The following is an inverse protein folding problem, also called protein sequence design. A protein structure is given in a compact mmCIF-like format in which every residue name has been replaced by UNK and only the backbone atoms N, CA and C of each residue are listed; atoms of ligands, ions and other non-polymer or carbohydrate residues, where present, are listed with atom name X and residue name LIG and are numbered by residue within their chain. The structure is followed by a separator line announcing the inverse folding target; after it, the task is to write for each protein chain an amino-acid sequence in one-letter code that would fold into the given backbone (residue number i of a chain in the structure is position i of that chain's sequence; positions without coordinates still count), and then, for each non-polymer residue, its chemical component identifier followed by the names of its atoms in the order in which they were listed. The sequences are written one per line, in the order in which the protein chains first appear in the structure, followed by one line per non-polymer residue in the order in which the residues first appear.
data_IF_344031547960
#
_entry.id   IF_344031547960
#
_cell.length_a   1.000
_cell.length_b   1.000
_cell.length_c   1.000
_cell.angle_alpha   90.00
_cell.angle_beta   90.00
_cell.angle_gamma   90.00
#
_symmetry.space_group_name_H-M   'P 1'
#
loop_
_entity.id
_entity.type
_entity.pdbx_description
1 polymer ?
#
# COMPACT_ATOMS: atom_id res chain seq x y z
N UNK A 1 44.35 26.34 -18.16
CA UNK A 1 43.03 25.85 -16.99
C UNK A 1 42.14 26.68 -16.93
N UNK A 2 40.89 25.64 -17.22
CA UNK A 2 39.82 26.48 -17.40
C UNK A 2 39.09 25.62 -16.12
N UNK A 3 38.80 26.49 -15.32
CA UNK A 3 37.78 26.07 -14.14
C UNK A 3 36.26 25.62 -14.48
N UNK A 4 36.10 24.03 -14.27
CA UNK A 4 35.17 23.28 -14.41
C UNK A 4 33.49 23.91 -13.83
N UNK A 5 32.50 24.13 -14.10
CA UNK A 5 31.35 24.65 -13.44
C UNK A 5 30.76 23.42 -13.05
N UNK A 6 30.32 23.85 -11.64
CA UNK A 6 30.37 22.28 -10.50
C UNK A 6 29.14 22.44 -11.03
N UNK A 7 27.76 20.89 -11.50
CA UNK A 7 26.53 20.65 -11.64
C UNK A 7 25.94 21.27 -10.50
N UNK A 8 24.64 22.06 -10.03
CA UNK A 8 23.61 23.00 -9.61
C UNK A 8 23.11 21.50 -9.17
N UNK A 9 23.09 20.99 -7.86
CA UNK A 9 22.31 20.23 -7.52
C UNK A 9 21.81 20.74 -6.97
N UNK A 10 20.48 20.88 -8.11
CA UNK A 10 18.82 21.31 -7.48
C UNK A 10 18.74 20.23 -6.42
N UNK A 11 17.96 20.88 -5.41
CA UNK A 11 17.56 19.53 -4.08
C UNK A 11 16.08 19.35 -5.12
N UNK A 12 16.56 17.81 -5.11
CA UNK A 12 15.21 17.21 -5.55
C UNK A 12 14.65 17.18 -4.49
N UNK A 13 13.13 17.97 -4.43
CA UNK A 13 12.14 17.86 -3.79
C UNK A 13 11.61 16.40 -3.28
N UNK A 14 11.91 15.65 -2.97
CA UNK A 14 11.34 14.36 -2.44
C UNK A 14 10.11 14.69 -2.06
N UNK A 15 8.94 14.68 -2.40
CA UNK A 15 7.87 14.12 -1.68
C UNK A 15 8.03 12.85 -1.06
N UNK A 16 8.38 13.31 0.38
CA UNK A 16 8.07 12.15 1.29
C UNK A 16 7.03 11.20 1.09
N UNK A 17 7.21 10.45 0.13
CA UNK A 17 5.95 9.29 0.11
C UNK A 17 5.10 8.77 1.58
N UNK A 18 4.42 9.53 2.10
CA UNK A 18 3.41 9.26 3.21
C UNK A 18 2.60 7.65 3.12
N UNK A 19 3.65 6.55 3.69
CA UNK A 19 3.19 5.04 3.34
C UNK A 19 1.71 5.21 5.06
N UNK A 20 0.71 4.70 4.57
CA UNK A 20 -0.23 4.70 5.83
C UNK A 20 -0.73 3.02 6.31
N UNK A 21 0.12 2.84 7.23
CA UNK A 21 -0.13 1.49 8.14
C UNK A 21 -1.18 1.14 7.89
N UNK A 22 -1.33 -0.17 8.47
CA UNK A 22 -2.78 -1.10 7.93
C UNK A 22 -3.77 -0.87 9.62
N UNK A 23 -3.21 -0.12 10.62
CA UNK A 23 -3.68 -0.03 11.65
C UNK A 23 -3.72 1.57 11.47
N UNK A 24 -3.10 2.61 11.23
CA UNK A 24 -3.45 3.78 10.56
C UNK A 24 -4.98 3.70 9.94
N UNK A 25 -4.52 2.91 8.71
CA UNK A 25 -5.78 2.89 7.59
C UNK A 25 -7.41 2.75 8.74
N UNK A 26 -7.10 1.50 9.09
CA UNK A 26 -8.20 1.43 9.68
C UNK A 26 -9.12 2.02 10.93
N UNK A 27 -8.13 2.54 11.46
CA UNK A 27 -8.79 3.79 12.65
C UNK A 27 -9.31 5.17 11.61
N UNK A 28 -8.56 5.19 10.35
CA UNK A 28 -9.22 6.11 9.45
C UNK A 28 -10.63 5.64 8.90
N UNK A 29 -10.87 4.39 8.18
CA UNK A 29 -11.98 4.05 7.95
C UNK A 29 -13.15 3.67 9.03
N UNK A 30 -12.25 3.65 9.80
CA UNK A 30 -13.61 3.08 11.17
C UNK A 30 -14.48 4.69 11.29
N UNK A 31 -14.07 5.69 11.70
CA UNK A 31 -14.57 6.86 11.41
C UNK A 31 -15.59 7.00 10.38
N UNK A 32 -15.51 6.53 8.89
CA UNK A 32 -16.56 6.55 7.65
C UNK A 32 -16.93 5.21 7.92
N UNK A 33 -16.70 4.33 9.09
CA UNK A 33 -18.01 2.78 9.19
C UNK A 33 -17.11 1.91 8.32
N UNK A 34 -16.28 1.91 7.80
CA UNK A 34 -15.76 0.81 6.46
C UNK A 34 -14.80 0.58 7.82
N UNK A 35 -15.22 -1.12 7.82
CA UNK A 35 -14.71 -2.18 8.48
C UNK A 35 -14.56 -3.13 7.61
N UNK A 36 -13.65 -4.25 8.32
CA UNK A 36 -13.45 -5.65 7.74
C UNK A 36 -14.24 -6.15 8.58
N UNK A 37 -14.90 -7.32 7.71
CA UNK A 37 -15.17 -8.46 8.22
C UNK A 37 -14.58 -9.50 8.81
N UNK A 38 -14.76 -10.49 9.78
CA UNK A 38 -14.36 -11.37 10.21
C UNK A 38 -13.28 -11.94 8.99
N UNK A 39 -14.13 -12.72 8.05
CA UNK A 39 -13.32 -13.35 7.21
C UNK A 39 -12.59 -12.51 6.32
N UNK A 40 -12.74 -11.24 5.95
CA UNK A 40 -11.64 -10.42 5.12
C UNK A 40 -10.83 -9.94 6.20
N UNK A 41 -10.83 -10.29 7.37
CA UNK A 41 -9.97 -10.01 8.55
C UNK A 41 -8.79 -11.50 8.86
N UNK A 42 -9.33 -12.97 8.04
CA UNK A 42 -8.64 -14.20 8.60
C UNK A 42 -7.81 -13.83 7.10
N UNK A 43 -8.30 -13.74 5.90
CA UNK A 43 -8.13 -13.71 4.57
C UNK A 43 -6.60 -12.73 4.34
N UNK A 44 -6.51 -11.27 5.48
CA UNK A 44 -5.72 -10.42 5.09
C UNK A 44 -4.45 -11.44 5.95
N UNK A 45 -4.68 -12.05 7.57
CA UNK A 45 -3.43 -12.26 7.95
C UNK A 45 -3.29 -13.89 7.39
N UNK A 46 -4.00 -14.31 6.76
CA UNK A 46 -3.04 -15.55 5.81
C UNK A 46 -1.83 -14.85 4.69
N UNK A 47 -2.25 -13.84 4.03
CA UNK A 47 -1.51 -13.28 3.26
C UNK A 47 -0.16 -12.68 3.75
N UNK A 48 -0.29 -12.38 5.16
CA UNK A 48 1.12 -12.00 5.91
C UNK A 48 1.65 -13.23 6.39
N UNK A 49 0.93 -14.42 6.59
CA UNK A 49 1.51 -15.81 6.46
C UNK A 49 2.13 -16.19 5.47
N UNK A 50 1.65 -15.74 4.52
CA UNK A 50 2.43 -16.47 3.17
C UNK A 50 3.17 -15.36 2.83
N UNK A 51 3.70 -14.29 3.38
CA UNK A 51 4.57 -13.57 2.88
C UNK A 51 4.62 -12.62 1.44
N UNK A 52 3.31 -12.32 1.07
CA UNK A 52 2.89 -12.27 -0.14
C UNK A 52 2.99 -10.82 -0.23
N UNK A 53 3.69 -10.47 -1.44
CA UNK A 53 3.73 -8.98 -2.02
C UNK A 53 2.49 -8.52 -2.38
N UNK A 54 2.60 -6.80 -2.60
CA UNK A 54 1.84 -6.31 -2.49
C UNK A 54 0.76 -6.50 -3.43
N UNK A 55 1.45 -7.00 -4.79
CA UNK A 55 0.97 -7.08 -5.97
C UNK A 55 -0.09 -8.28 -5.51
N UNK A 56 0.73 -9.32 -5.22
CA UNK A 56 0.22 -10.92 -5.12
C UNK A 56 -1.05 -10.72 -3.89
N UNK A 57 -0.69 -10.15 -2.78
CA UNK A 57 -2.74 -9.53 -2.62
C UNK A 57 -3.79 -8.94 -2.94
N UNK A 58 -3.10 -7.77 -4.23
CA UNK A 58 -4.06 -6.86 -4.48
C UNK A 58 -4.38 -8.09 -5.75
N UNK A 59 -3.75 -9.21 -6.54
CA UNK A 59 -4.38 -9.83 -7.59
C UNK A 59 -5.56 -10.99 -6.98
N UNK A 60 -4.98 -11.26 -5.62
CA UNK A 60 -5.94 -12.35 -4.81
C UNK A 60 -6.88 -11.65 -4.55
N UNK A 61 -7.48 -9.90 -3.58
CA UNK A 61 -8.19 -9.45 -3.59
C UNK A 61 -9.18 -9.31 -4.55
N UNK A 62 -8.78 -9.08 -5.85
CA UNK A 62 -9.61 -8.76 -6.79
C UNK A 62 -9.92 -10.24 -7.66
N UNK A 63 -9.63 -11.44 -7.43
CA UNK A 63 -9.75 -12.86 -7.75
C UNK A 63 -11.32 -13.10 -6.71
N UNK A 64 -10.71 -13.35 -5.61
CA UNK A 64 -11.64 -13.12 -4.52
C UNK A 64 -12.73 -12.48 -4.68
N UNK A 65 -13.39 -11.14 -5.42
CA UNK A 65 -14.50 -10.15 -4.98
C UNK A 65 -15.07 -10.17 -6.34
N UNK A 66 -14.27 -10.47 -7.57
CA UNK A 66 -14.46 -10.44 -8.94
C UNK A 66 -14.96 -11.78 -10.01
N UNK A 67 -14.47 -12.61 -9.21
CA UNK A 67 -14.80 -14.26 -9.99
C UNK A 67 -16.17 -14.56 -9.38
N UNK A 68 -16.82 -14.11 -9.10
CA UNK A 68 -18.37 -14.46 -8.17
C UNK A 68 -19.13 -13.28 -9.60
N UNK A 69 -18.63 -12.73 -10.19
CA UNK A 69 -19.59 -11.33 -10.90
C UNK A 69 -18.99 -12.32 -12.75
N UNK A 70 -19.46 -13.66 -12.80
CA UNK A 70 -19.60 -13.74 -14.40
C UNK A 70 -20.86 -14.91 -14.52
#
# INVERSE_FOLDING_TARGET
MRRSKRPNRDPMTSRDDFVLGRTGFARISAVEGIVLTAEMRAMLDGFDRDRLSAEERRARIVDCFTSGKR
#
